data_IF_110262368420
#
_entry.id   IF_110262368420
#
_cell.length_a   1.000
_cell.length_b   1.000
_cell.length_c   1.000
_cell.angle_alpha   90.00
_cell.angle_beta   90.00
_cell.angle_gamma   90.00
#
_symmetry.space_group_name_H-M   'P 1'
#
loop_
_entity.id
_entity.type
_entity.pdbx_description
1 polymer ?
#
# COMPACT_ATOMS: atom_id res chain seq x y z
N UNK A 1 -5.19 -19.21 -15.33
CA UNK A 1 -4.74 -18.63 -15.84
C UNK A 1 -4.32 -19.80 -17.36
N UNK A 2 -3.27 -20.74 -17.27
CA UNK A 2 -2.83 -21.23 -18.44
C UNK A 2 -3.79 -21.82 -19.41
N UNK A 3 -5.07 -22.14 -19.17
CA UNK A 3 -6.04 -22.75 -19.32
C UNK A 3 -6.86 -21.48 -20.34
N UNK A 4 -6.93 -20.56 -19.96
CA UNK A 4 -7.28 -19.25 -20.34
C UNK A 4 -6.76 -18.21 -21.54
N UNK A 5 -5.63 -18.12 -21.22
CA UNK A 5 -4.38 -17.92 -22.22
C UNK A 5 -4.39 -19.30 -23.30
N UNK A 6 -4.81 -20.22 -23.48
CA UNK A 6 -4.61 -21.24 -24.68
C UNK A 6 -5.92 -20.98 -24.95
N UNK A 7 -7.29 -21.24 -24.56
CA UNK A 7 -8.49 -20.60 -24.61
C UNK A 7 -8.49 -19.42 -25.63
N UNK A 8 -7.95 -18.99 -24.97
CA UNK A 8 -8.06 -16.97 -25.67
C UNK A 8 -7.19 -17.18 -27.25
N UNK A 9 -6.23 -18.05 -27.14
CA UNK A 9 -5.62 -18.64 -28.07
C UNK A 9 -6.37 -19.22 -29.67
N UNK A 10 -6.84 -20.19 -28.95
CA UNK A 10 -7.98 -20.95 -29.75
C UNK A 10 -8.72 -20.48 -30.48
N UNK A 11 -9.12 -19.26 -29.51
CA UNK A 11 -9.99 -18.04 -30.04
C UNK A 11 -9.79 -17.39 -31.44
N UNK A 12 -8.31 -17.42 -31.48
CA UNK A 12 -7.61 -16.32 -32.74
C UNK A 12 -6.79 -15.20 -32.21
N UNK A 13 -6.85 -14.87 -30.87
CA UNK A 13 -6.18 -13.74 -29.97
C UNK A 13 -4.58 -13.82 -30.15
N UNK A 14 -4.35 -12.92 -31.18
CA UNK A 14 -2.63 -12.70 -31.18
C UNK A 14 -2.06 -12.67 -29.48
N UNK A 15 -0.57 -13.49 -29.53
CA UNK A 15 0.61 -13.24 -28.25
C UNK A 15 0.31 -11.64 -28.16
N UNK A 16 1.17 -10.60 -29.35
CA UNK A 16 1.10 -9.61 -28.49
C UNK A 16 -0.16 -8.29 -27.88
N UNK A 17 -1.33 -8.93 -28.54
CA UNK A 17 -2.88 -8.45 -28.18
C UNK A 17 -2.91 -8.91 -26.10
N UNK A 18 -2.66 -10.06 -26.24
CA UNK A 18 -2.45 -10.81 -24.91
C UNK A 18 -1.97 -10.12 -24.35
N UNK A 19 -0.26 -10.29 -24.70
CA UNK A 19 0.61 -9.22 -23.45
C UNK A 19 0.29 -8.23 -22.82
N UNK A 20 -0.77 -6.96 -23.99
CA UNK A 20 -0.79 -5.72 -24.04
C UNK A 20 -2.06 -5.43 -22.84
N UNK A 21 -3.03 -7.10 -23.20
CA UNK A 21 -4.14 -6.93 -22.72
C UNK A 21 -3.57 -7.15 -20.69
N UNK A 22 -2.95 -8.16 -20.63
CA UNK A 22 -2.40 -8.31 -19.38
C UNK A 22 -1.66 -7.70 -18.69
N UNK A 23 -0.79 -6.58 -19.16
CA UNK A 23 -0.35 -5.17 -18.89
C UNK A 23 -0.72 -4.04 -18.62
N UNK A 24 -2.55 -4.31 -19.19
CA UNK A 24 -2.95 -3.10 -18.93
C UNK A 24 -4.21 -3.72 -17.94
N UNK A 25 -4.38 -4.54 -17.67
CA UNK A 25 -5.48 -4.83 -16.53
C UNK A 25 -5.58 -3.98 -15.49
N UNK A 26 -6.53 -3.77 -15.04
CA UNK A 26 -6.58 -2.65 -13.47
C UNK A 26 -7.53 -3.56 -12.77
N UNK A 27 -6.99 -4.41 -11.60
CA UNK A 27 -7.86 -5.08 -10.34
C UNK A 27 -7.66 -4.03 -9.12
N UNK A 28 -8.74 -3.32 -8.85
CA UNK A 28 -8.42 -2.40 -7.53
C UNK A 28 -9.35 -3.58 -6.20
N UNK A 29 -8.40 -3.98 -5.19
CA UNK A 29 -9.06 -4.22 -4.19
C UNK A 29 -9.22 -3.19 -3.06
N UNK A 30 -10.24 -2.86 -2.45
CA UNK A 30 -10.59 -2.21 -1.54
C UNK A 30 -11.13 -2.76 -0.08
N UNK A 31 -9.64 -2.44 0.92
CA UNK A 31 -10.12 -3.37 2.03
C UNK A 31 -10.62 -2.24 2.90
N UNK A 32 -11.62 -3.18 3.52
CA UNK A 32 -12.82 -2.30 4.87
C UNK A 32 -12.74 -2.68 5.99
N UNK A 33 -12.96 -1.87 7.01
CA UNK A 33 -13.17 -2.41 8.25
C UNK A 33 -13.45 -3.67 8.09
N UNK A 34 -13.53 -4.60 9.25
CA UNK A 34 -14.08 -5.66 9.67
C UNK A 34 -15.54 -5.65 10.29
N UNK A 35 -16.44 -5.46 10.15
CA UNK A 35 -17.60 -4.78 11.34
C UNK A 35 -17.72 -5.41 12.67
N UNK A 36 -17.36 -6.86 13.04
CA UNK A 36 -17.47 -7.86 13.69
C UNK A 36 -16.01 -8.74 13.91
N UNK A 37 -15.28 -7.95 13.87
CA UNK A 37 -13.66 -8.49 14.10
C UNK A 37 -12.99 -8.27 15.22
N UNK A 38 -13.89 -9.10 15.52
CA UNK A 38 -13.12 -9.34 17.35
C UNK A 38 -11.97 -9.99 17.87
N UNK A 39 -11.19 -10.67 16.52
CA UNK A 39 -9.76 -11.07 16.89
C UNK A 39 -8.71 -10.21 16.85
N UNK A 40 -8.13 -10.58 17.99
CA UNK A 40 -6.71 -9.94 18.33
C UNK A 40 -5.63 -9.87 16.90
N UNK A 41 -4.56 -9.40 16.77
CA UNK A 41 -3.28 -9.68 16.30
C UNK A 41 -2.95 -10.94 16.60
N UNK A 42 -2.79 -11.22 17.57
CA UNK A 42 -2.25 -12.31 18.62
C UNK A 42 -3.00 -13.76 18.21
N UNK A 43 -4.42 -13.69 17.71
CA UNK A 43 -4.65 -14.91 17.81
C UNK A 43 -4.40 -14.80 16.11
N UNK A 44 -4.42 -14.16 15.06
CA UNK A 44 -4.15 -13.94 13.84
C UNK A 44 -2.58 -15.24 13.57
N UNK A 45 -1.54 -14.12 14.27
CA UNK A 45 -0.40 -15.18 14.48
C UNK A 45 -0.11 -16.45 15.23
N UNK A 46 -1.46 -16.76 15.83
CA UNK A 46 -1.82 -18.51 16.57
C UNK A 46 -2.14 -19.27 15.10
N UNK A 47 -3.06 -18.91 14.73
CA UNK A 47 -4.03 -19.37 13.78
C UNK A 47 -3.33 -19.77 12.67
N UNK A 48 -2.04 -18.77 11.97
CA UNK A 48 -0.66 -18.75 11.30
C UNK A 48 -0.36 -19.91 11.78
N UNK A 49 0.15 -19.93 12.66
CA UNK A 49 1.50 -20.93 13.62
C UNK A 49 0.51 -22.22 13.73
N UNK A 50 -0.63 -22.13 13.78
CA UNK A 50 -1.20 -23.64 13.87
C UNK A 50 -1.28 -23.99 12.60
N UNK A 51 -1.88 -23.27 11.13
CA UNK A 51 -1.74 -23.88 9.97
C UNK A 51 -0.75 -24.61 9.46
N UNK A 52 0.27 -23.90 9.87
CA UNK A 52 2.16 -24.27 9.83
C UNK A 52 2.81 -25.30 10.35
N UNK A 53 1.98 -25.62 11.45
CA UNK A 53 2.13 -26.75 12.03
C UNK A 53 1.53 -28.06 11.24
N UNK A 54 0.10 -28.20 11.09
CA UNK A 54 -0.80 -28.99 10.41
C UNK A 54 -0.04 -29.71 8.71
N UNK A 55 0.78 -27.89 8.27
CA UNK A 55 0.91 -28.25 7.24
C UNK A 55 2.54 -28.83 7.50
N UNK A 56 3.43 -29.13 8.33
CA UNK A 56 4.39 -29.55 8.26
C UNK A 56 3.79 -31.00 8.93
N UNK A 57 3.01 -31.35 9.85
CA UNK A 57 2.41 -33.08 9.71
C UNK A 57 2.13 -33.77 8.93
N UNK A 58 1.74 -32.65 7.78
CA UNK A 58 1.21 -33.85 6.53
C UNK A 58 2.62 -34.01 6.04
N UNK A 59 3.85 -33.42 5.77
CA UNK A 59 4.62 -34.51 5.68
C UNK A 59 4.95 -36.15 5.62
N UNK A 60 5.13 -37.10 4.92
CA UNK A 60 5.47 -38.39 4.78
C UNK A 60 6.43 -39.18 6.13
N UNK A 61 7.54 -38.24 5.59
CA UNK A 61 8.79 -38.61 5.89
C UNK A 61 9.51 -38.16 7.31
N UNK A 62 8.89 -37.46 8.14
CA UNK A 62 9.19 -37.36 9.69
C UNK A 62 9.39 -38.69 10.64
N UNK A 63 10.19 -38.32 11.37
CA UNK A 63 9.98 -39.55 12.36
C UNK A 63 9.63 -38.95 13.36
N UNK A 64 9.38 -40.05 14.56
CA UNK A 64 8.65 -39.85 15.95
C UNK A 64 8.91 -38.60 16.50
N UNK A 65 9.77 -38.42 16.69
CA UNK A 65 10.66 -37.18 17.44
C UNK A 65 10.10 -35.68 17.04
N UNK A 66 10.26 -35.60 15.63
CA UNK A 66 9.80 -35.03 14.87
C UNK A 66 8.27 -34.57 15.13
N UNK A 67 7.48 -35.73 14.88
CA UNK A 67 6.09 -35.87 15.14
C UNK A 67 5.74 -35.42 16.64
N UNK A 68 6.22 -35.94 17.04
CA UNK A 68 6.24 -35.73 18.71
C UNK A 68 6.49 -34.00 19.10
N UNK A 69 7.31 -33.39 18.30
CA UNK A 69 7.82 -32.06 18.95
C UNK A 69 6.40 -30.85 18.14
N UNK A 70 6.27 -31.73 16.92
CA UNK A 70 4.86 -30.71 16.03
C UNK A 70 3.95 -30.84 17.03
N UNK A 71 3.32 -31.98 16.73
CA UNK A 71 2.25 -32.13 17.93
C UNK A 71 2.26 -31.33 19.36
N UNK A 72 3.48 -31.36 20.17
CA UNK A 72 3.27 -30.99 21.53
C UNK A 72 3.28 -29.05 21.00
N UNK A 73 3.82 -28.87 19.98
CA UNK A 73 3.83 -27.45 19.62
C UNK A 73 1.97 -26.82 18.85
N UNK A 74 1.75 -27.85 18.52
CA UNK A 74 -0.12 -27.55 18.34
C UNK A 74 -0.86 -27.44 19.19
N UNK A 75 -0.58 -28.20 20.37
CA UNK A 75 -0.87 -28.57 21.57
C UNK A 75 -0.70 -26.73 22.75
N UNK A 76 0.26 -26.51 22.36
CA UNK A 76 0.75 -25.42 23.06
C UNK A 76 0.27 -24.26 22.21
N UNK A 77 -0.48 -24.03 21.67
CA UNK A 77 -0.68 -23.25 20.79
C UNK A 77 -2.06 -23.03 20.39
N UNK A 78 -2.65 -24.22 20.87
CA UNK A 78 -4.21 -24.06 21.00
C UNK A 78 -4.65 -23.96 22.12
N UNK A 79 -3.26 -24.50 23.08
CA UNK A 79 -3.68 -23.72 24.35
C UNK A 79 -4.01 -22.13 24.77
N UNK A 80 -2.85 -21.68 24.38
CA UNK A 80 -3.01 -20.52 24.03
C UNK A 80 -3.53 -19.76 23.57
N UNK A 81 -4.13 -19.94 22.55
CA UNK A 81 -5.70 -19.29 22.09
C UNK A 81 -6.56 -19.78 22.87
N UNK A 82 -7.04 -20.79 23.23
CA UNK A 82 -8.09 -21.33 24.33
C UNK A 82 -7.98 -20.30 25.72
N UNK A 83 -6.80 -19.74 26.05
CA UNK A 83 -6.56 -18.97 27.23
C UNK A 83 -6.59 -17.89 26.67
N UNK A 84 -6.28 -17.28 25.93
CA UNK A 84 -6.43 -16.03 24.84
C UNK A 84 -8.26 -15.08 25.18
N UNK A 85 -8.26 -14.45 25.74
CA UNK A 85 -9.87 -13.56 25.67
C UNK A 85 -9.88 -12.78 24.30
N UNK A 86 -10.39 -13.62 22.81
CA UNK A 86 -10.71 -13.51 22.25
C UNK A 86 -11.53 -12.20 21.79
N UNK A 87 -12.42 -12.08 22.78
CA UNK A 87 -13.64 -10.77 22.73
C UNK A 87 -12.61 -9.68 23.00
N UNK A 88 -12.57 -8.70 22.63
CA UNK A 88 -12.23 -6.90 22.64
C UNK A 88 -13.55 -6.29 23.58
N UNK A 89 -12.92 -6.14 24.83
CA UNK A 89 -13.38 -5.45 25.68
C UNK A 89 -14.13 -4.06 25.18
N UNK A 90 -13.51 -3.62 24.59
CA UNK A 90 -13.61 -1.92 23.85
C UNK A 90 -13.12 -1.92 22.52
N UNK A 91 -14.32 -1.40 22.06
CA UNK A 91 -14.36 -1.03 20.42
C UNK A 91 -13.22 -0.33 19.89
N UNK A 92 -12.34 -1.42 18.86
CA UNK A 92 -11.50 -1.14 18.24
C UNK A 92 -11.48 0.99 17.91
N UNK A 93 -10.26 1.49 17.78
CA UNK A 93 -10.22 2.83 17.18
C UNK A 93 -9.81 2.84 15.33
N UNK A 94 -10.37 3.96 14.67
CA UNK A 94 -10.25 4.01 13.40
C UNK A 94 -8.75 3.47 12.95
N UNK A 95 -7.90 4.12 13.79
CA UNK A 95 -6.27 3.45 13.40
C UNK A 95 -6.10 2.52 13.53
N UNK A 96 -6.53 1.62 14.66
CA UNK A 96 -6.41 0.13 14.93
C UNK A 96 -7.00 -0.36 13.97
N UNK A 97 -8.13 -0.26 13.07
CA UNK A 97 -8.42 -1.00 11.91
C UNK A 97 -7.97 -0.87 11.03
N UNK A 98 -6.90 0.46 10.63
CA UNK A 98 -6.22 0.51 9.53
C UNK A 98 -4.97 -0.08 9.86
N UNK A 99 -4.49 -0.34 10.97
CA UNK A 99 -3.05 -1.02 11.48
C UNK A 99 -3.23 -2.82 11.63
N UNK A 100 -4.52 -3.02 11.40
CA UNK A 100 -4.73 -4.49 10.85
C UNK A 100 -4.83 -4.53 9.61
N UNK A 101 -5.31 -3.64 8.77
CA UNK A 101 -5.37 -3.61 7.24
C UNK A 101 -4.18 -3.99 6.86
N UNK A 102 -2.89 -2.76 7.38
CA UNK A 102 -1.71 -2.98 7.26
C UNK A 102 -0.54 -4.10 7.82
N UNK A 103 -1.30 -5.06 8.64
CA UNK A 103 -0.73 -5.84 8.81
C UNK A 103 -1.32 -7.18 8.00
N UNK A 104 -2.55 -7.19 7.57
CA UNK A 104 -2.88 -7.96 6.30
C UNK A 104 -1.95 -7.84 5.57
N UNK A 105 -1.45 -6.90 4.76
CA UNK A 105 -0.50 -6.30 3.89
C UNK A 105 0.98 -7.42 4.17
N UNK A 106 1.47 -6.81 5.19
CA UNK A 106 2.71 -7.01 5.79
C UNK A 106 2.84 -8.58 5.91
N UNK A 107 2.12 -9.37 6.66
CA UNK A 107 2.03 -11.22 7.07
C UNK A 107 1.64 -11.52 5.50
N UNK A 108 0.47 -11.29 4.54
CA UNK A 108 0.30 -11.99 3.52
C UNK A 108 0.47 -11.48 2.33
N UNK A 109 -0.36 -10.17 2.31
CA UNK A 109 -0.54 -9.70 0.57
C UNK A 109 1.21 -9.38 0.25
N UNK A 110 2.20 -8.82 1.00
CA UNK A 110 3.78 -8.47 0.87
C UNK A 110 4.41 -9.58 -0.03
N UNK A 111 3.90 -11.00 0.48
CA UNK A 111 4.48 -12.02 -0.04
C UNK A 111 3.56 -12.90 -1.35
N UNK A 112 2.62 -12.59 -1.16
CA UNK A 112 1.82 -12.88 -2.17
C UNK A 112 1.67 -12.86 -3.62
N UNK A 113 1.84 -11.63 -3.45
CA UNK A 113 1.16 -10.57 -4.59
C UNK A 113 2.74 -10.95 -5.87
N UNK A 114 4.10 -10.99 -5.41
CA UNK A 114 5.26 -11.35 -5.97
C UNK A 114 4.96 -12.47 -6.80
N UNK A 115 4.33 -13.36 -5.73
CA UNK A 115 4.69 -14.82 -6.52
C UNK A 115 3.58 -15.04 -7.18
N UNK A 116 2.25 -14.21 -7.19
CA UNK A 116 1.30 -14.36 -8.00
C UNK A 116 1.47 -13.92 -9.44
N UNK A 117 2.47 -12.58 -9.08
CA UNK A 117 2.93 -12.17 -10.61
C UNK A 117 3.71 -13.13 -11.11
N UNK A 118 4.63 -13.22 -10.49
CA UNK A 118 5.61 -14.55 -11.15
C UNK A 118 5.17 -15.78 -11.66
N UNK A 119 3.72 -15.90 -11.26
CA UNK A 119 3.20 -17.29 -11.58
C UNK A 119 1.99 -16.91 -13.14
N UNK A 120 1.95 -15.31 -13.03
CA UNK A 120 1.38 -14.69 -14.19
C UNK A 120 2.31 -14.12 -15.71
N UNK A 121 3.02 -13.95 -15.18
CA UNK A 121 4.44 -14.25 -15.69
C UNK A 121 5.04 -15.54 -17.03
N UNK A 122 5.22 -16.40 -15.76
CA UNK A 122 5.49 -17.85 -16.23
C UNK A 122 4.26 -18.32 -17.35
N UNK A 123 3.04 -18.03 -17.20
CA UNK A 123 2.20 -18.53 -17.79
C UNK A 123 1.86 -17.57 -18.98
N UNK A 124 2.00 -16.20 -18.93
CA UNK A 124 2.23 -15.48 -20.05
C UNK A 124 3.30 -15.68 -20.89
N UNK A 125 4.14 -15.73 -20.78
CA UNK A 125 5.79 -16.25 -21.25
C UNK A 125 5.65 -17.49 -21.88
N UNK A 126 5.32 -18.52 -21.31
CA UNK A 126 4.95 -19.87 -21.55
C UNK A 126 3.79 -19.57 -23.25
N UNK A 127 2.51 -19.16 -22.46
CA UNK A 127 1.81 -18.86 -23.58
C UNK A 127 2.39 -18.07 -24.71
N UNK A 128 2.78 -16.76 -25.09
CA UNK A 128 2.94 -15.63 -25.91
C UNK A 128 4.81 -15.77 -25.76
N UNK A 129 5.36 -16.26 -25.54
CA UNK A 129 7.28 -15.92 -25.73
C UNK A 129 7.70 -14.40 -24.89
N UNK A 130 5.93 -13.53 -24.42
CA UNK A 130 6.26 -12.14 -24.05
C UNK A 130 6.33 -12.19 -22.47
N UNK A 131 7.40 -11.37 -22.02
CA UNK A 131 7.13 -11.02 -20.42
C UNK A 131 6.07 -10.03 -19.90
N UNK A 132 5.83 -9.99 -18.94
CA UNK A 132 4.96 -8.86 -18.01
C UNK A 132 5.64 -8.04 -17.96
N UNK A 133 5.57 -6.63 -18.42
CA UNK A 133 6.57 -5.36 -18.29
C UNK A 133 6.69 -4.87 -16.42
N UNK A 134 8.05 -4.75 -16.26
CA UNK A 134 8.02 -4.34 -14.59
C UNK A 134 7.17 -3.43 -14.20
N UNK A 135 6.69 -2.63 -15.07
CA UNK A 135 5.98 -1.59 -14.41
C UNK A 135 4.61 -1.88 -14.51
N UNK A 136 4.04 -2.93 -14.78
CA UNK A 136 2.59 -3.24 -14.93
C UNK A 136 2.23 -3.81 -13.42
N UNK A 137 1.27 -2.96 -12.81
CA UNK A 137 0.64 -3.72 -11.62
C UNK A 137 -0.72 -4.23 -11.84
N UNK A 138 -0.96 -5.04 -12.41
CA UNK A 138 -2.72 -5.58 -12.50
C UNK A 138 -3.73 -5.52 -11.13
N UNK A 139 -2.91 -5.30 -10.57
CA UNK A 139 -3.74 -5.48 -9.03
C UNK A 139 -3.49 -4.31 -8.12
N UNK A 140 -3.63 -3.74 -7.51
CA UNK A 140 -3.50 -2.05 -7.05
C UNK A 140 -4.73 -2.27 -5.38
N UNK A 141 -4.41 -2.02 -4.73
CA UNK A 141 -4.88 -1.89 -3.29
C UNK A 141 -5.34 -0.56 -2.91
N UNK A 142 -6.67 -0.18 -2.28
CA UNK A 142 -6.81 0.91 -1.53
C UNK A 142 -7.44 0.54 -0.39
N UNK A 143 -7.57 1.50 0.70
CA UNK A 143 -8.36 1.31 2.04
C UNK A 143 -9.35 2.18 2.11
N UNK A 144 -10.55 1.76 2.97
CA UNK A 144 -11.25 3.16 3.63
C UNK A 144 -10.80 3.09 5.39
N UNK A 145 -10.10 2.27 5.89
CA UNK A 145 -10.20 2.46 7.09
C UNK A 145 -8.94 3.76 7.46
N UNK A 146 -10.13 4.73 8.17
CA UNK A 146 -9.33 5.79 8.28
C UNK A 146 -9.99 7.25 7.30
N UNK A 147 -10.79 6.68 6.15
CA UNK A 147 -11.14 7.66 5.18
C UNK A 147 -12.70 7.65 5.07
N UNK A 148 -13.11 6.55 5.30
CA UNK A 148 -14.72 6.44 5.31
C UNK A 148 -15.04 7.27 6.55
N UNK A 149 -15.92 8.19 6.45
CA UNK A 149 -16.75 8.49 7.56
C UNK A 149 -18.09 8.72 7.39
N UNK A 150 -18.74 8.14 6.27
CA UNK A 150 -20.03 8.40 6.27
C UNK A 150 -20.59 7.45 7.34
N UNK A 151 -21.49 8.10 8.27
CA UNK A 151 -22.26 7.68 9.55
C UNK A 151 -21.19 7.89 10.27
N UNK A 152 -20.06 8.28 10.54
CA UNK A 152 -18.88 7.54 11.76
C UNK A 152 -18.06 8.59 11.92
N UNK A 153 -18.02 9.55 13.51
CA UNK A 153 -18.24 10.96 13.79
C UNK A 153 -16.31 10.50 14.20
N UNK A 154 -16.11 9.26 14.46
CA UNK A 154 -14.70 8.70 14.76
C UNK A 154 -14.00 8.96 13.80
N UNK A 155 -14.34 9.02 12.80
CA UNK A 155 -12.90 9.48 11.98
C UNK A 155 -12.98 10.59 11.61
N UNK A 156 -12.55 11.39 12.15
CA UNK A 156 -12.06 12.96 11.94
C UNK A 156 -11.13 13.28 11.16
N UNK A 157 -10.43 14.39 10.40
CA UNK A 157 -9.16 14.47 9.23
C UNK A 157 -7.76 14.28 10.14
N UNK A 158 -8.06 14.36 11.62
CA UNK A 158 -7.33 14.03 12.29
C UNK A 158 -6.83 12.74 12.14
N UNK A 159 -7.67 11.56 12.45
CA UNK A 159 -7.87 10.15 12.29
C UNK A 159 -7.04 9.89 10.58
N UNK A 160 -7.63 10.41 9.82
CA UNK A 160 -7.11 10.08 7.89
C UNK A 160 -5.43 10.70 8.05
N UNK A 161 -5.06 12.42 8.59
CA UNK A 161 -3.83 12.13 8.71
C UNK A 161 -3.01 11.48 9.33
N UNK A 162 -3.16 10.73 10.51
CA UNK A 162 -2.55 9.64 11.25
C UNK A 162 -2.52 8.51 10.91
N UNK A 163 -3.73 8.12 10.11
CA UNK A 163 -3.53 6.84 8.95
C UNK A 163 -2.55 6.99 7.82
N UNK A 164 -2.37 8.28 6.89
CA UNK A 164 -1.83 8.39 5.71
C UNK A 164 0.42 8.12 6.01
N UNK A 165 -0.17 9.06 7.47
CA UNK A 165 1.09 8.96 7.91
C UNK A 165 2.06 7.80 8.56
N UNK A 166 0.77 6.81 9.28
CA UNK A 166 0.97 5.64 9.16
C UNK A 166 1.36 4.73 8.45
N UNK A 167 0.60 4.38 7.34
CA UNK A 167 0.60 4.12 5.88
C UNK A 167 2.23 4.11 5.51
N UNK A 168 2.64 5.45 4.73
CA UNK A 168 3.67 5.68 4.55
C UNK A 168 5.10 5.26 5.97
N UNK A 169 4.81 5.30 6.78
CA UNK A 169 5.88 4.72 7.92
C UNK A 169 6.09 3.21 7.70
N UNK A 170 4.74 2.45 7.26
CA UNK A 170 4.54 0.65 7.45
C UNK A 170 5.58 0.92 5.75
N UNK A 171 5.13 1.57 4.81
CA UNK A 171 5.99 0.72 3.44
C UNK A 171 7.01 1.17 4.04
N UNK A 172 8.07 2.68 4.25
CA UNK A 172 9.30 2.49 4.22
C UNK A 172 9.79 1.37 5.30
N UNK A 173 9.11 0.96 6.20
CA UNK A 173 9.72 -0.39 7.14
C UNK A 173 9.80 -1.48 6.75
N UNK A 174 8.78 -1.76 5.93
CA UNK A 174 8.84 -3.09 4.97
C UNK A 174 9.61 -3.08 3.96
N UNK A 175 9.99 -1.55 3.33
CA UNK A 175 11.29 -1.86 2.13
C UNK A 175 12.39 -1.88 2.60
N UNK A 176 12.79 -0.85 4.02
CA UNK A 176 13.89 -1.23 4.45
C UNK A 176 14.37 -2.56 4.92
N UNK A 177 12.93 -3.53 5.21
CA UNK A 177 13.69 -5.30 5.38
C UNK A 177 14.31 -5.59 4.05
N UNK A 178 13.10 -5.24 3.09
CA UNK A 178 13.63 -5.36 1.86
C UNK A 178 14.87 -5.46 1.18
N UNK A 179 15.44 -4.18 1.43
CA UNK A 179 16.01 -3.48 0.94
C UNK A 179 17.45 -3.75 1.47
N UNK A 180 17.03 -4.16 2.88
CA UNK A 180 18.68 -4.80 4.18
C UNK A 180 18.89 -6.49 3.43
N UNK A 181 18.42 -6.95 2.95
CA UNK A 181 18.02 -8.16 2.64
C UNK A 181 18.64 -8.28 1.24
N UNK A 182 18.26 -7.71 0.09
CA UNK A 182 19.00 -7.42 -1.01
C UNK A 182 20.34 -6.68 -0.83
N UNK A 183 20.97 -5.55 0.11
CA UNK A 183 22.54 -5.57 0.01
C UNK A 183 23.06 -6.38 0.62
N UNK A 184 22.32 -7.72 1.54
CA UNK A 184 23.07 -8.75 2.08
C UNK A 184 23.33 -9.48 0.44
N UNK A 185 22.50 -9.78 -0.35
CA UNK A 185 22.56 -10.51 -0.82
C UNK A 185 23.85 -10.41 -2.48
N UNK A 186 22.97 -8.95 -3.03
CA UNK A 186 23.73 -8.42 -4.04
C UNK A 186 25.26 -7.98 -3.56
N UNK A 187 26.30 -8.71 -3.95
CA UNK A 187 27.35 -8.49 -3.57
C UNK A 187 28.53 -8.35 -4.66
N UNK A 188 28.23 -8.46 -5.80
CA UNK A 188 28.17 -8.32 -7.33
C UNK A 188 29.11 -7.78 -7.40
N UNK A 189 30.79 -7.53 -8.17
CA UNK A 189 31.62 -6.41 -8.00
C UNK A 189 31.41 -6.06 -9.93
N UNK A 190 31.15 -6.70 -10.72
CA UNK A 190 30.54 -6.62 -11.96
C UNK A 190 29.29 -5.86 -12.11
N UNK A 191 29.16 -4.64 -12.80
CA UNK A 191 28.50 -3.69 -13.08
C UNK A 191 28.23 -2.83 -14.54
N UNK A 192 27.22 -2.00 -15.16
CA UNK A 192 27.15 -1.78 -16.21
C UNK A 192 27.36 -0.23 -15.50
N UNK A 193 28.16 0.49 -16.83
CA UNK A 193 28.37 1.71 -17.17
C UNK A 193 27.72 3.10 -16.15
N UNK A 194 26.06 2.73 -16.30
CA UNK A 194 25.33 3.13 -15.75
C UNK A 194 25.67 3.35 -14.26
N UNK A 195 25.05 2.12 -13.82
CA UNK A 195 25.21 1.74 -12.14
C UNK A 195 26.74 2.47 -12.16
N UNK A 196 27.52 1.71 -12.39
CA UNK A 196 28.84 2.63 -11.78
C UNK A 196 29.04 4.59 -11.88
N UNK A 197 28.95 4.98 -12.97
CA UNK A 197 28.73 6.62 -12.63
C UNK A 197 27.65 6.48 -11.96
N UNK A 198 26.33 6.29 -11.16
CA UNK A 198 25.74 6.29 -10.36
C UNK A 198 26.25 6.58 -8.62
N UNK A 199 27.20 5.24 -8.49
CA UNK A 199 28.05 4.92 -7.01
C UNK A 199 29.44 5.88 -7.46
N UNK A 200 30.01 5.51 -8.07
CA UNK A 200 31.67 6.33 -8.36
C UNK A 200 32.52 4.59 -8.67
N UNK A 201 33.95 4.83 -7.91
CA UNK A 201 34.35 3.96 -7.70
C UNK A 201 34.19 3.21 -6.60
N UNK A 202 33.54 2.05 -6.92
CA UNK A 202 33.33 0.90 -5.46
C UNK A 202 33.19 -0.60 -5.60
N UNK A 203 34.13 -1.03 -4.82
CA UNK A 203 34.07 -2.22 -5.38
C UNK A 203 32.85 -3.31 -5.03
N UNK A 204 31.77 -2.54 -4.29
CA UNK A 204 30.32 -3.61 -4.57
C UNK A 204 29.36 -2.54 -4.82
N UNK A 205 29.40 -2.25 -6.06
CA UNK A 205 28.66 -1.03 -6.60
C UNK A 205 27.12 -1.18 -6.19
N UNK A 206 26.47 -2.68 -6.28
CA UNK A 206 24.60 -2.52 -5.84
C UNK A 206 24.63 -2.53 -4.36
N UNK A 207 25.52 -2.87 -3.78
CA UNK A 207 25.72 -2.40 -2.03
C UNK A 207 25.38 -1.04 -1.93
N UNK A 208 26.59 -0.72 -2.73
CA UNK A 208 26.54 1.47 -2.55
C UNK A 208 24.81 1.76 -3.04
N UNK A 209 24.47 1.50 -4.36
CA UNK A 209 23.07 2.35 -4.17
C UNK A 209 22.18 1.66 -3.42
N UNK A 210 22.00 0.42 -3.01
CA UNK A 210 21.27 0.07 -2.26
C UNK A 210 21.30 0.80 -0.99
N UNK A 211 22.41 0.96 -0.32
CA UNK A 211 22.97 1.65 1.19
C UNK A 211 22.70 2.98 0.69
N UNK A 212 22.45 3.61 -0.42
CA UNK A 212 21.89 5.00 -0.07
C UNK A 212 19.97 5.29 -0.66
N UNK A 213 19.70 4.37 -1.34
CA UNK A 213 18.34 3.85 -0.94
C UNK A 213 18.10 3.64 0.11
N UNK A 214 18.36 3.01 1.33
CA UNK A 214 18.64 2.65 3.33
C UNK A 214 18.40 3.48 3.63
N UNK A 215 19.51 4.52 3.23
CA UNK A 215 19.20 5.53 4.05
C UNK A 215 18.09 6.63 4.07
N UNK A 216 17.83 6.65 2.95
CA UNK A 216 16.51 7.74 2.46
C UNK A 216 15.19 6.68 3.00
N UNK A 217 15.19 5.48 2.92
CA UNK A 217 13.66 4.91 3.71
C UNK A 217 14.20 4.69 5.25
N UNK A 218 15.16 4.92 5.91
CA UNK A 218 15.22 5.30 6.93
C UNK A 218 14.47 6.88 7.64
N UNK A 219 15.40 7.87 6.69
CA UNK A 219 14.52 9.14 6.78
C UNK A 219 13.38 9.39 6.57
N UNK A 220 12.54 8.80 5.83
CA UNK A 220 11.34 8.74 5.53
C UNK A 220 10.49 7.93 6.57
N UNK A 221 11.02 6.55 7.16
CA UNK A 221 10.38 6.30 8.16
C UNK A 221 10.63 7.19 9.44
N UNK A 222 11.59 7.67 9.52
CA UNK A 222 11.48 8.45 10.73
C UNK A 222 10.85 9.73 11.00
N UNK A 223 10.59 10.48 9.77
CA UNK A 223 10.00 11.50 9.14
C UNK A 223 8.07 11.05 9.46
N UNK A 224 8.00 10.23 9.06
CA UNK A 224 7.05 9.79 9.21
C UNK A 224 6.11 9.52 10.56
N UNK A 225 7.22 8.80 11.64
CA UNK A 225 6.84 8.30 12.43
C UNK A 225 6.60 10.13 13.67
N UNK A 226 7.88 10.43 13.67
CA UNK A 226 7.90 12.29 14.38
C UNK A 226 6.73 12.92 13.70
N UNK A 227 6.81 12.66 12.45
CA UNK A 227 5.35 13.50 11.94
C UNK A 227 3.98 13.15 12.30
N UNK A 228 3.49 11.91 13.37
CA UNK A 228 2.39 11.73 14.00
C UNK A 228 2.10 12.39 14.88
N UNK A 229 2.86 12.93 15.56
CA UNK A 229 2.93 13.64 17.08
C UNK A 229 2.39 15.43 16.70
N UNK A 230 3.70 16.01 15.81
CA UNK A 230 3.68 17.58 15.46
C UNK A 230 3.67 17.81 13.77
N UNK A 231 3.34 18.70 13.10
CA UNK A 231 3.37 18.51 11.33
C UNK A 231 5.23 19.00 11.83
N UNK A 232 5.58 18.12 10.78
CA UNK A 232 6.88 18.21 10.20
C UNK A 232 7.72 18.52 8.95
N UNK A 233 8.24 19.33 8.74
CA UNK A 233 8.60 19.49 7.67
C UNK A 233 9.46 18.49 6.96
N UNK A 234 9.28 17.91 5.60
CA UNK A 234 9.92 16.68 5.33
C UNK A 234 11.49 17.08 5.12
N UNK A 235 12.55 16.17 5.34
CA UNK A 235 13.77 16.81 5.12
C UNK A 235 13.80 16.59 3.51
N UNK A 236 15.25 16.36 3.05
CA UNK A 236 15.36 16.39 1.23
C UNK A 236 15.39 14.82 0.99
N UNK A 237 16.14 14.09 2.28
CA UNK A 237 16.22 12.67 2.41
C UNK A 237 15.22 12.02 2.72
N UNK A 238 13.84 12.55 2.59
CA UNK A 238 12.60 11.75 2.50
C UNK A 238 12.29 11.69 1.18
N UNK A 239 11.86 9.77 0.63
CA UNK A 239 11.21 9.81 -0.32
C UNK A 239 9.89 10.63 -0.17
N UNK A 240 9.44 11.38 -1.80
CA UNK A 240 8.75 12.17 -1.95
C UNK A 240 8.05 11.16 -3.42
N UNK A 241 8.63 10.99 -4.30
CA UNK A 241 7.82 10.14 -5.31
C UNK A 241 7.66 9.01 -5.43
N UNK A 242 7.20 7.99 -6.01
CA UNK A 242 7.83 6.69 -6.40
C UNK A 242 9.03 6.03 -7.03
N UNK A 243 9.12 6.87 -7.82
CA UNK A 243 10.25 6.73 -8.57
C UNK A 243 11.39 6.53 -7.86
N UNK A 244 11.54 7.58 -7.10
CA UNK A 244 12.76 7.67 -6.27
C UNK A 244 13.18 6.26 -4.93
N UNK A 245 11.90 5.33 -5.51
CA UNK A 245 12.19 4.00 -4.96
C UNK A 245 12.22 3.10 -6.19
N UNK A 246 11.85 3.29 -7.25
CA UNK A 246 12.26 2.31 -8.47
C UNK A 246 13.58 2.83 -8.88
N UNK A 247 13.77 3.66 -9.07
CA UNK A 247 15.02 4.09 -10.10
C UNK A 247 15.97 3.26 -9.66
N UNK A 248 16.54 3.42 -8.69
CA UNK A 248 17.73 2.65 -7.87
C UNK A 248 17.82 0.93 -7.93
N UNK A 249 16.51 0.67 -7.79
CA UNK A 249 16.28 -0.77 -8.03
C UNK A 249 16.42 -1.32 -9.55
N UNK A 250 15.43 -0.58 -10.03
CA UNK A 250 15.38 -0.26 -11.56
C UNK A 250 17.06 -0.79 -12.13
N UNK A 251 17.80 0.50 -11.80
CA UNK A 251 19.37 0.55 -12.13
C UNK A 251 20.12 -0.58 -12.21
N UNK A 252 19.90 -1.35 -10.46
CA UNK A 252 20.47 -1.99 -9.97
C UNK A 252 19.97 -3.43 -10.94
N UNK A 253 18.36 -3.84 -11.66
CA UNK A 253 17.77 -4.55 -11.88
C UNK A 253 18.68 -4.82 -13.55
N UNK A 254 18.84 -3.82 -13.88
CA UNK A 254 19.40 -3.54 -15.43
C UNK A 254 20.38 -4.26 -15.89
N UNK A 255 21.39 -3.25 -14.57
CA UNK A 255 22.81 -3.80 -14.70
C UNK A 255 23.01 -5.51 -14.29
N UNK A 256 22.20 -5.88 -13.28
CA UNK A 256 22.40 -7.22 -13.38
C UNK A 256 22.06 -8.21 -14.82
N UNK A 257 20.79 -8.04 -15.60
CA UNK A 257 21.02 -8.53 -16.57
C UNK A 257 22.10 -8.42 -17.83
N UNK A 258 22.30 -7.22 -17.84
CA UNK A 258 23.65 -6.58 -18.75
C UNK A 258 24.46 -7.32 -18.53
N UNK A 259 24.91 -7.51 -17.11
CA UNK A 259 26.29 -8.29 -17.10
C UNK A 259 26.28 -9.70 -16.94
N UNK A 260 24.74 -10.14 -17.31
CA UNK A 260 24.35 -11.74 -17.65
C UNK A 260 24.17 -12.53 -16.24
N UNK A 261 24.10 -11.86 -15.18
CA UNK A 261 23.25 -12.46 -14.02
C UNK A 261 21.72 -12.06 -13.58
N UNK A 262 21.04 -12.37 -15.09
CA UNK A 262 19.39 -12.31 -15.06
C UNK A 262 18.56 -13.20 -13.74
N UNK A 263 19.49 -14.30 -13.71
CA UNK A 263 18.64 -15.24 -12.76
C UNK A 263 18.83 -14.59 -11.20
N UNK A 264 19.42 -13.60 -10.63
CA UNK A 264 19.92 -13.05 -9.36
C UNK A 264 19.01 -11.98 -9.72
N UNK A 265 18.70 -11.28 -10.99
CA UNK A 265 17.83 -10.08 -11.01
C UNK A 265 16.76 -10.81 -10.65
N UNK A 266 16.02 -11.67 -11.11
CA UNK A 266 14.45 -12.26 -11.42
C UNK A 266 14.31 -12.62 -10.18
N UNK A 267 15.20 -12.79 -8.79
CA UNK A 267 14.89 -13.33 -7.63
C UNK A 267 14.02 -12.22 -6.41
N UNK A 268 14.66 -12.29 -5.56
CA UNK A 268 14.36 -11.30 -4.45
C UNK A 268 13.96 -9.41 -5.15
N UNK A 269 15.37 -9.24 -6.32
CA UNK A 269 14.86 -7.96 -6.51
C UNK A 269 13.87 -7.58 -7.14
N UNK A 270 13.07 -8.48 -8.36
CA UNK A 270 12.25 -8.07 -9.25
C UNK A 270 11.04 -8.31 -7.85
N UNK A 271 11.14 -9.03 -7.10
CA UNK A 271 9.70 -9.01 -5.94
C UNK A 271 9.85 -7.92 -5.36
N UNK A 272 11.06 -7.00 -4.94
CA UNK A 272 11.36 -6.14 -4.28
C UNK A 272 10.27 -4.95 -5.28
N UNK A 273 10.91 -5.04 -6.61
CA UNK A 273 10.27 -4.02 -7.66
C UNK A 273 8.91 -4.50 -7.75
N UNK A 274 8.53 -5.64 -8.14
CA UNK A 274 6.57 -5.82 -8.10
C UNK A 274 5.94 -4.74 -6.66
N UNK A 275 6.70 -5.45 -5.65
CA UNK A 275 6.11 -4.52 -4.78
C UNK A 275 6.19 -2.92 -4.72
N UNK A 276 7.28 -2.37 -5.27
CA UNK A 276 7.37 -0.79 -5.50
C UNK A 276 5.87 -0.41 -6.50
N UNK A 277 6.09 -1.17 -7.59
CA UNK A 277 4.88 -0.57 -8.34
C UNK A 277 3.36 -1.37 -8.05
N UNK A 278 2.85 -2.09 -6.75
CA UNK A 278 1.91 -2.32 -6.35
C UNK A 278 1.66 -1.86 -5.56
N UNK A 279 2.49 -1.33 -4.46
CA UNK A 279 2.30 -0.43 -3.01
C UNK A 279 2.98 0.64 -3.09
N UNK A 280 4.11 1.05 -3.97
CA UNK A 280 4.31 2.16 -3.70
C UNK A 280 4.86 2.80 -2.54
N UNK A 281 5.45 4.16 -1.86
CA UNK A 281 5.55 4.78 -0.95
C UNK A 281 4.53 4.62 0.32
N UNK A 282 2.81 4.99 -0.26
CA UNK A 282 1.70 4.99 0.70
C UNK A 282 1.05 3.76 1.20
N UNK A 283 2.14 2.39 0.60
CA UNK A 283 1.54 1.20 0.80
C UNK A 283 -0.18 0.85 0.14
N UNK A 284 -1.02 2.12 0.52
CA UNK A 284 -2.30 1.50 -0.11
C UNK A 284 -2.35 3.18 -0.22
N UNK A 285 -3.93 2.98 -1.31
CA UNK A 285 -4.43 4.31 -1.50
C UNK A 285 -5.49 4.34 -0.61
N UNK A 286 -5.84 5.72 0.34
CA UNK A 286 -7.11 5.83 1.01
C UNK A 286 -8.03 6.55 0.42
N UNK A 287 -9.49 5.94 0.64
CA UNK A 287 -10.32 6.69 -0.35
C UNK A 287 -11.11 7.17 0.86
N UNK A 288 -11.49 8.69 0.37
CA UNK A 288 -11.81 9.39 1.44
C UNK A 288 -13.97 9.62 0.77
N UNK A 289 -14.26 9.40 1.91
CA UNK A 289 -15.88 8.84 1.95
C UNK A 289 -16.96 9.77 3.02
N UNK A 290 -17.75 10.63 2.54
CA UNK A 290 -18.84 11.49 3.49
C UNK A 290 -19.69 11.79 2.36
N UNK A 291 -20.99 11.86 3.01
CA UNK A 291 -22.20 11.82 2.85
C UNK A 291 -22.88 13.28 2.44
N UNK A 292 -23.62 13.38 0.88
CA UNK A 292 -23.92 14.37 0.58
C UNK A 292 -24.28 15.39 1.81
N UNK A 293 -25.54 15.53 2.39
CA UNK A 293 -26.24 16.00 3.00
C UNK A 293 -24.79 16.93 4.17
N UNK A 294 -23.57 16.14 3.92
CA UNK A 294 -22.86 16.79 5.22
C UNK A 294 -22.43 18.13 4.19
N UNK A 295 -22.01 17.69 2.69
CA UNK A 295 -21.29 18.73 2.00
C UNK A 295 -22.26 19.89 2.02
N UNK A 296 -23.82 19.73 1.31
CA UNK A 296 -24.53 20.61 1.39
C UNK A 296 -25.37 21.66 2.78
N UNK A 297 -24.72 20.83 3.51
CA UNK A 297 -24.73 21.85 5.33
C UNK A 297 -23.27 22.98 5.27
N UNK A 298 -22.31 22.23 4.74
CA UNK A 298 -21.10 23.36 4.88
C UNK A 298 -21.14 24.17 3.63
N UNK A 299 -21.75 23.69 2.42
CA UNK A 299 -22.13 24.97 1.35
C UNK A 299 -23.19 26.13 1.76
N UNK A 300 -24.35 25.37 2.81
CA UNK A 300 -25.44 26.41 3.13
C UNK A 300 -25.13 27.57 3.85
N UNK A 301 -23.78 26.89 4.90
CA UNK A 301 -23.14 27.92 6.45
C UNK A 301 -22.05 28.88 5.13
N UNK A 302 -21.39 28.33 4.19
CA UNK A 302 -20.79 29.23 3.63
C UNK A 302 -21.68 30.40 2.90
N UNK A 303 -22.43 29.92 1.93
CA UNK A 303 -23.12 31.48 1.27
C UNK A 303 -23.83 31.94 1.83
N UNK A 304 -24.43 31.27 3.26
CA UNK A 304 -25.18 32.19 4.68
C UNK A 304 -24.14 33.32 4.99
N UNK A 305 -23.03 33.14 5.22
CA UNK A 305 -22.35 33.74 5.37
C UNK A 305 -21.78 34.75 4.74
N UNK A 306 -21.31 33.85 3.46
CA UNK A 306 -21.36 35.34 2.10
C UNK A 306 -22.52 36.51 1.82
N UNK A 307 -23.61 35.59 2.54
CA UNK A 307 -24.57 37.21 2.00
C UNK A 307 -25.23 36.69 1.05
N UNK A 308 -24.81 35.15 0.24
CA UNK A 308 -25.27 34.76 -1.10
C UNK A 308 -26.81 34.09 -0.97
N UNK A 309 -27.32 33.62 0.42
CA UNK A 309 -28.63 32.91 0.89
C UNK A 309 -28.25 31.52 1.03
N UNK A 310 -29.12 30.64 1.52
CA UNK A 310 -28.96 29.47 1.96
C UNK A 310 -29.13 28.31 1.11
N UNK A 311 -27.57 27.43 0.61
CA UNK A 311 -27.56 26.49 -0.56
C UNK A 311 -28.51 25.24 -0.81
N UNK A 312 -28.77 25.11 0.55
CA UNK A 312 -29.98 24.01 0.86
C UNK A 312 -31.44 24.36 0.03
N UNK A 313 -31.45 25.80 0.16
CA UNK A 313 -33.25 25.80 -0.56
C UNK A 313 -33.35 26.56 -1.92
N UNK A 314 -31.78 26.62 -2.70
CA UNK A 314 -31.61 26.83 -3.95
C UNK A 314 -32.27 25.45 -4.51
N UNK A 315 -32.94 25.56 -5.65
CA UNK A 315 -33.28 24.77 -6.90
C UNK A 315 -31.88 23.86 -7.44
N UNK A 316 -31.77 22.88 -8.17
CA UNK A 316 -30.90 22.24 -8.29
C UNK A 316 -30.21 23.10 -9.76
N UNK A 317 -30.88 23.84 -10.78
CA UNK A 317 -30.26 25.07 -11.84
C UNK A 317 -28.99 25.68 -10.89
N UNK A 318 -29.91 26.27 -10.26
CA UNK A 318 -29.01 27.28 -9.35
C UNK A 318 -28.21 26.90 -8.65
N UNK A 319 -28.14 25.60 -7.80
CA UNK A 319 -26.86 25.04 -7.13
C UNK A 319 -25.45 24.97 -8.32
N UNK A 320 -26.05 23.93 -9.75
CA UNK A 320 -25.27 24.24 -10.38
C UNK A 320 -24.65 24.98 -10.93
N UNK A 321 -25.39 26.66 -11.20
CA UNK A 321 -25.06 27.59 -12.47
C UNK A 321 -23.94 28.43 -10.87
N UNK A 322 -24.48 28.66 -10.05
CA UNK A 322 -23.19 28.35 -8.64
C UNK A 322 -21.68 27.81 -8.43
N UNK A 323 -22.01 26.43 -8.94
CA UNK A 323 -21.29 26.04 -8.28
C UNK A 323 -20.32 25.94 -9.76
N UNK A 324 -20.78 26.37 -10.89
CA UNK A 324 -20.01 26.64 -12.01
C UNK A 324 -19.28 27.89 -12.38
N UNK A 325 -20.07 28.42 -11.77
CA UNK A 325 -19.09 30.06 -11.51
C UNK A 325 -18.10 30.08 -10.73
N UNK A 326 -18.37 29.68 -9.23
CA UNK A 326 -17.14 29.50 -8.55
C UNK A 326 -15.68 28.56 -8.98
N UNK A 327 -16.11 27.76 -9.19
CA UNK A 327 -15.19 26.75 -9.60
C UNK A 327 -14.25 27.18 -10.97
N UNK A 328 -14.92 28.18 -11.78
CA UNK A 328 -14.06 29.24 -13.23
C UNK A 328 -13.27 30.62 -12.61
N UNK A 329 -13.77 30.35 -10.86
CA UNK A 329 -13.56 31.62 -10.43
C UNK A 329 -11.94 31.69 -9.78
N UNK A 330 -10.98 32.65 -10.43
CA UNK A 330 -9.58 32.67 -9.79
C UNK A 330 -9.28 32.66 -8.17
N UNK A 331 -10.63 34.13 -7.84
CA UNK A 331 -10.79 34.46 -6.56
C UNK A 331 -11.07 33.52 -5.04
N UNK A 332 -10.63 33.35 -4.37
CA UNK A 332 -10.68 32.58 -3.01
C UNK A 332 -12.30 32.96 -2.81
N UNK A 333 -13.18 32.12 -2.38
CA UNK A 333 -14.20 31.82 -1.97
C UNK A 333 -14.14 32.40 -0.63
N UNK A 334 -13.61 31.09 0.30
CA UNK A 334 -13.44 31.05 1.58
C UNK A 334 -12.65 32.50 2.16
N UNK A 335 -12.62 33.34 3.10
CA UNK A 335 -12.13 34.01 3.88
C UNK A 335 -11.20 33.45 4.76
N UNK A 336 -10.13 34.15 5.14
CA UNK A 336 -8.92 33.04 6.36
C UNK A 336 -9.41 32.81 7.50
N UNK A 337 -10.45 33.99 8.13
CA UNK A 337 -10.77 34.24 9.23
C UNK A 337 -12.16 33.47 9.18
N UNK A 338 -12.74 32.91 8.08
CA UNK A 338 -13.92 32.39 8.70
C UNK A 338 -13.95 31.23 9.53
N UNK A 339 -15.30 31.06 10.56
CA UNK A 339 -14.98 30.31 11.76
C UNK A 339 -16.27 29.42 11.73
N UNK A 340 -16.04 28.00 11.19
CA UNK A 340 -17.34 27.31 10.77
C UNK A 340 -17.55 27.08 12.07
N UNK A 341 -19.04 25.99 12.01
CA UNK A 341 -19.19 25.63 12.92
C UNK A 341 -18.48 23.67 12.79
N UNK A 342 -18.42 23.56 13.94
CA UNK A 342 -17.74 22.02 14.38
C UNK A 342 -18.32 20.80 12.85
N UNK A 343 -18.93 21.01 12.56
CA UNK A 343 -19.47 20.02 11.39
C UNK A 343 -18.59 20.24 10.05
N UNK A 344 -19.08 21.68 9.79
CA UNK A 344 -18.66 22.40 8.15
C UNK A 344 -16.96 22.29 8.69
N UNK A 345 -16.42 22.31 9.91
CA UNK A 345 -14.73 22.68 10.31
C UNK A 345 -14.07 21.64 10.15
N UNK A 346 -15.11 20.32 10.18
CA UNK A 346 -14.15 18.87 9.94
C UNK A 346 -14.45 18.38 8.55
N UNK A 347 -15.61 18.61 7.40
CA UNK A 347 -15.61 19.18 6.03
C UNK A 347 -14.72 19.66 5.57
N UNK A 348 -13.90 20.94 6.03
CA UNK A 348 -12.95 21.89 5.47
C UNK A 348 -11.57 21.15 5.96
N UNK A 349 -11.52 20.95 6.81
CA UNK A 349 -10.22 20.21 7.85
C UNK A 349 -10.02 18.85 6.83
N UNK A 350 -11.13 17.92 6.41
CA UNK A 350 -10.37 17.12 5.63
C UNK A 350 -9.91 17.38 4.01
N UNK A 351 -10.39 18.45 3.35
CA UNK A 351 -10.09 18.40 2.25
C UNK A 351 -8.62 19.06 2.76
N UNK A 352 -8.87 19.76 3.33
CA UNK A 352 -7.07 20.31 3.70
C UNK A 352 -5.67 18.92 3.56
N UNK A 353 -6.49 18.33 4.37
CA UNK A 353 -5.97 16.87 4.66
C UNK A 353 -5.57 16.31 3.08
N UNK A 354 -6.54 16.22 2.65
CA UNK A 354 -6.26 15.87 1.03
C UNK A 354 -5.70 16.28 0.19
N UNK A 355 -5.27 17.55 -0.01
CA UNK A 355 -4.74 18.70 -0.57
C UNK A 355 -2.98 18.95 0.26
N UNK A 356 -3.15 18.10 1.34
CA UNK A 356 -1.43 18.27 1.74
C UNK A 356 -0.77 17.16 1.80
N UNK A 357 -1.95 15.51 1.83
CA UNK A 357 -1.53 13.98 1.36
C UNK A 357 -0.11 13.79 0.44
#
# INVERSE_FOLDING_TARGET
MPELLDRLKTEGHTPDALARQLSKLEIELVLTAHPTEVARRTLIQKYDAIAAQLAALDHRDLNSTERAQITSRLQRLIAEAWHTEEIRRIRPTPVDEAKWGFAVIEHSLWHAIPNYLRKADHALHAATGLHLPLEAAPIRFASWMGGDRDGNPNVTAKVTREVLLLARWMAADLYLRDVDNLAAELSMQQASDALRASVGDSAEPYRAELKRLRERLRATRNWANASLSETLPAPEAVLRDNRELLDPLLLCFQSLHECGMGVIADGPLLDCLRRAVTFGLFLVRLDVRQDSSRHCAAMTEITDYLGLGRYEEWDEQTRIDFLLRELNNRRPLLPSYFKPAADTAEVLATCRVVAAA
#
